data_IF_676212726752
#
_entry.id   IF_676212726752
#
_cell.length_a   1.000
_cell.length_b   1.000
_cell.length_c   1.000
_cell.angle_alpha   90.00
_cell.angle_beta   90.00
_cell.angle_gamma   90.00
#
_symmetry.space_group_name_H-M   'P 1'
#
loop_
_entity.id
_entity.type
_entity.pdbx_description
1 polymer ?
#
# COMPACT_ATOMS: atom_id res chain seq x y z
N UNK A 1 -29.27 -20.15 11.86
CA UNK A 1 -29.62 -19.10 11.28
C UNK A 1 -30.74 -18.62 11.04
N UNK A 2 -31.17 -17.67 10.97
CA UNK A 2 -32.64 -16.68 10.73
C UNK A 2 -32.95 -15.91 9.66
N UNK A 3 -34.63 -16.26 9.20
CA UNK A 3 -34.77 -16.18 7.66
C UNK A 3 -35.38 -14.46 8.18
N UNK A 4 -34.85 -13.53 7.00
CA UNK A 4 -35.14 -12.28 6.72
C UNK A 4 -35.00 -11.78 5.50
N UNK A 5 -36.61 -11.10 5.16
CA UNK A 5 -36.80 -10.60 3.89
C UNK A 5 -36.24 -9.52 3.70
N UNK A 6 -35.77 -8.36 2.83
CA UNK A 6 -35.28 -7.10 2.35
C UNK A 6 -35.96 -6.76 0.77
N UNK A 7 -36.13 -5.73 1.19
CA UNK A 7 -36.31 -5.28 -0.56
C UNK A 7 -35.21 -4.61 -1.02
N UNK A 8 -34.11 -5.04 -2.33
CA UNK A 8 -32.73 -4.63 -2.95
C UNK A 8 -33.46 -3.94 -3.92
N UNK A 9 -32.10 -2.84 -5.14
CA UNK A 9 -32.76 -2.52 -5.84
C UNK A 9 -32.12 -4.07 -6.80
N UNK A 10 -32.99 -4.24 -8.25
CA UNK A 10 -33.06 -5.12 -9.46
C UNK A 10 -31.14 -5.55 -9.69
N UNK A 11 -31.08 -4.39 -10.33
CA UNK A 11 -29.30 -4.58 -10.84
C UNK A 11 -28.37 -5.16 -9.68
N UNK A 12 -28.60 -4.06 -8.70
CA UNK A 12 -27.74 -4.94 -7.53
C UNK A 12 -28.03 -6.17 -7.06
N UNK A 13 -29.26 -6.68 -7.00
CA UNK A 13 -29.27 -8.31 -7.08
C UNK A 13 -28.70 -9.20 -8.21
N UNK A 14 -28.87 -8.85 -9.62
CA UNK A 14 -28.46 -9.13 -10.47
C UNK A 14 -26.72 -9.35 -10.60
N UNK A 15 -26.19 -8.56 -10.02
CA UNK A 15 -24.69 -8.06 -10.22
C UNK A 15 -24.46 -8.90 -8.81
N UNK A 16 -25.36 -9.28 -7.66
CA UNK A 16 -24.51 -10.11 -6.79
C UNK A 16 -24.93 -11.32 -6.85
N UNK A 17 -25.68 -11.85 -7.29
CA UNK A 17 -25.73 -13.35 -7.99
C UNK A 17 -24.79 -13.71 -8.94
N UNK A 18 -24.57 -12.88 -9.99
CA UNK A 18 -23.26 -13.30 -10.80
C UNK A 18 -22.14 -13.31 -10.20
N UNK A 19 -21.54 -12.07 -9.50
CA UNK A 19 -20.67 -12.42 -8.17
C UNK A 19 -20.74 -14.09 -7.31
N UNK A 20 -21.79 -14.39 -7.09
CA UNK A 20 -21.72 -15.48 -5.92
C UNK A 20 -21.24 -16.74 -7.45
N UNK A 21 -22.33 -16.82 -8.40
CA UNK A 21 -21.95 -17.39 -9.35
C UNK A 21 -20.45 -18.37 -9.80
N UNK A 22 -20.06 -16.74 -10.10
CA UNK A 22 -18.69 -16.40 -10.56
C UNK A 22 -17.52 -17.40 -9.30
N UNK A 23 -18.08 -16.81 -8.19
CA UNK A 23 -17.29 -17.43 -7.16
C UNK A 23 -17.14 -18.56 -6.60
N UNK A 24 -18.67 -19.62 -7.01
CA UNK A 24 -18.91 -20.86 -6.47
C UNK A 24 -19.55 -20.58 -4.96
N UNK A 25 -20.31 -19.44 -4.65
CA UNK A 25 -20.80 -19.61 -3.24
C UNK A 25 -22.52 -18.72 -3.47
N UNK A 26 -23.05 -19.41 -2.35
CA UNK A 26 -24.43 -19.00 -1.78
C UNK A 26 -24.53 -17.43 -2.49
N UNK A 27 -25.63 -16.98 -2.69
CA UNK A 27 -26.05 -15.30 -2.40
C UNK A 27 -25.89 -15.05 -0.86
N UNK A 28 -26.58 -15.93 -0.23
CA UNK A 28 -26.87 -15.79 1.16
C UNK A 28 -25.60 -15.30 1.93
N UNK A 29 -24.15 -16.20 1.34
CA UNK A 29 -22.53 -16.34 2.16
C UNK A 29 -22.26 -14.80 1.67
N UNK A 30 -22.49 -14.26 0.50
CA UNK A 30 -22.14 -13.22 -0.33
C UNK A 30 -22.58 -12.16 0.44
N UNK A 31 -23.89 -12.22 1.43
CA UNK A 31 -24.89 -11.10 1.70
C UNK A 31 -24.16 -10.98 3.25
N UNK A 32 -24.03 -12.30 3.68
CA UNK A 32 -23.78 -12.35 5.11
C UNK A 32 -22.05 -11.56 5.49
N UNK A 33 -21.36 -12.10 4.40
CA UNK A 33 -20.04 -11.61 4.25
C UNK A 33 -19.94 -9.96 4.14
N UNK A 34 -20.57 -9.29 3.05
CA UNK A 34 -20.84 -7.96 2.76
C UNK A 34 -21.11 -6.96 4.46
N UNK A 35 -22.45 -8.31 4.43
CA UNK A 35 -22.66 -7.12 5.66
C UNK A 35 -21.61 -7.37 7.39
N UNK A 36 -21.44 -8.44 7.40
CA UNK A 36 -19.70 -8.82 8.12
C UNK A 36 -18.80 -7.12 7.95
N UNK A 37 -18.74 -7.07 6.76
CA UNK A 37 -17.58 -6.25 6.21
C UNK A 37 -17.29 -5.03 6.46
N UNK A 38 -19.34 -4.96 6.24
CA UNK A 38 -20.03 -3.08 6.55
C UNK A 38 -19.59 -2.91 7.93
N UNK A 39 -20.43 -3.65 9.03
CA UNK A 39 -20.18 -3.89 10.66
C UNK A 39 -18.66 -3.41 11.10
N UNK A 40 -17.70 -4.64 10.46
CA UNK A 40 -16.56 -4.77 11.15
C UNK A 40 -15.97 -2.91 10.62
N UNK A 41 -16.35 -2.79 9.57
CA UNK A 41 -15.15 -0.94 8.92
C UNK A 41 -16.09 -0.08 9.88
N UNK A 42 -17.43 -0.30 10.01
CA UNK A 42 -18.04 1.18 11.52
C UNK A 42 -17.69 0.93 12.23
N UNK A 43 -16.92 -0.52 12.89
CA UNK A 43 -16.29 -0.38 14.25
C UNK A 43 -15.04 -0.17 13.93
N UNK A 44 -14.29 -0.34 13.07
CA UNK A 44 -13.05 0.00 13.13
C UNK A 44 -12.24 1.53 13.10
N UNK A 45 -13.50 2.25 12.42
CA UNK A 45 -13.28 3.77 12.15
C UNK A 45 -13.37 4.28 13.51
N UNK A 46 -13.92 3.90 14.29
CA UNK A 46 -13.48 4.39 15.64
C UNK A 46 -12.45 4.32 16.68
N UNK A 47 -11.50 3.19 16.66
CA UNK A 47 -10.21 2.90 17.14
C UNK A 47 -9.11 2.84 16.05
N UNK A 48 -8.50 3.64 15.27
CA UNK A 48 -7.02 3.74 14.76
C UNK A 48 -6.24 4.36 16.06
N UNK A 49 -5.33 3.21 16.46
CA UNK A 49 -4.40 4.34 17.30
C UNK A 49 -2.86 4.94 16.44
N UNK A 50 -3.02 6.78 16.32
CA UNK A 50 -2.24 7.12 16.48
C UNK A 50 -0.64 6.46 16.23
N UNK A 51 -0.44 5.50 15.15
CA UNK A 51 0.95 4.76 14.71
C UNK A 51 2.37 5.95 14.87
N UNK A 52 3.28 6.55 16.07
CA UNK A 52 4.15 7.05 15.94
C UNK A 52 5.05 6.40 15.17
N UNK A 53 5.27 6.84 14.15
CA UNK A 53 6.79 6.50 13.14
C UNK A 53 7.90 6.65 13.95
N UNK A 54 8.85 5.73 13.97
CA UNK A 54 10.19 5.87 14.44
C UNK A 54 11.14 6.53 13.05
N UNK A 55 10.96 8.12 12.91
CA UNK A 55 11.99 9.03 12.67
C UNK A 55 12.96 8.82 12.63
N UNK A 56 14.55 8.59 11.66
CA UNK A 56 15.84 8.54 11.64
C UNK A 56 15.81 10.45 12.31
N UNK A 57 17.01 10.43 13.34
CA UNK A 57 17.63 11.67 13.59
C UNK A 57 18.34 12.38 12.39
N UNK A 58 18.81 11.17 11.68
CA UNK A 58 19.39 12.29 10.48
C UNK A 58 18.94 13.00 9.84
N UNK A 59 19.78 13.81 9.31
CA UNK A 59 19.40 15.30 8.10
C UNK A 59 19.14 14.42 7.38
N UNK A 60 17.74 14.73 6.57
CA UNK A 60 17.19 14.89 5.17
C UNK A 60 18.14 15.06 4.41
N UNK A 61 18.52 14.52 3.43
CA UNK A 61 19.29 14.64 2.00
C UNK A 61 19.81 13.79 1.58
N UNK A 62 20.71 13.99 0.52
CA UNK A 62 21.31 13.11 -0.14
C UNK A 62 22.50 12.84 0.31
N UNK A 63 23.44 11.46 -0.01
CA UNK A 63 24.91 11.44 0.62
C UNK A 63 25.66 12.53 0.54
N UNK A 64 26.52 13.32 1.54
CA UNK A 64 27.16 13.83 1.03
C UNK A 64 27.54 14.64 0.08
N UNK A 65 28.77 13.33 -0.31
CA UNK A 65 28.97 13.25 -2.20
C UNK A 65 27.71 13.70 -2.97
N UNK A 66 27.24 13.39 -2.82
CA UNK A 66 25.82 13.68 -3.85
C UNK A 66 25.39 15.15 -3.92
N UNK A 67 25.41 15.11 -2.57
CA UNK A 67 24.63 16.86 -2.09
C UNK A 67 25.95 17.96 -2.74
N UNK A 68 26.85 17.40 -2.21
CA UNK A 68 28.12 18.28 -3.01
C UNK A 68 28.31 18.48 -4.46
N UNK A 69 28.03 17.94 -5.19
CA UNK A 69 28.03 18.01 -6.65
C UNK A 69 26.59 18.84 -7.25
N UNK A 70 25.98 18.35 -6.78
CA UNK A 70 24.22 19.06 -6.09
C UNK A 70 24.29 20.39 -5.91
N UNK A 71 25.32 20.93 -5.12
CA UNK A 71 26.15 22.49 -4.72
C UNK A 71 26.16 22.73 -5.87
N UNK A 72 27.02 22.11 -6.63
CA UNK A 72 27.93 22.24 -7.70
C UNK A 72 27.19 22.43 -8.74
N UNK A 73 26.34 22.10 -8.88
CA UNK A 73 25.28 22.72 -10.26
C UNK A 73 24.85 21.34 -10.77
N UNK A 74 25.73 20.41 -10.56
CA UNK A 74 25.31 19.03 -11.71
C UNK A 74 23.80 18.28 -11.02
N UNK A 75 23.57 18.27 -12.51
CA UNK A 75 22.03 17.33 -12.20
C UNK A 75 22.33 15.99 -11.56
N UNK A 76 21.02 15.21 -10.97
CA UNK A 76 21.18 14.04 -10.48
C UNK A 76 21.35 13.20 -11.45
N UNK A 77 20.68 13.12 -12.62
CA UNK A 77 21.05 12.71 -13.94
C UNK A 77 23.16 12.25 -14.21
N UNK A 78 23.45 13.55 -14.28
CA UNK A 78 24.82 13.03 -14.67
C UNK A 78 25.63 12.64 -13.31
N UNK A 79 24.92 13.05 -12.57
CA UNK A 79 26.17 11.92 -10.83
C UNK A 79 25.66 10.83 -10.69
N UNK A 80 24.18 10.08 -11.55
CA UNK A 80 24.42 8.85 -11.77
C UNK A 80 24.43 7.87 -12.60
N UNK A 81 24.63 8.93 -14.05
CA UNK A 81 25.64 7.97 -14.86
C UNK A 81 26.68 7.97 -14.41
N UNK A 82 27.70 8.62 -13.82
CA UNK A 82 29.21 8.25 -13.35
C UNK A 82 29.25 7.04 -12.37
N UNK A 83 28.02 7.15 -11.62
CA UNK A 83 28.08 6.07 -10.96
C UNK A 83 27.58 4.99 -11.11
N UNK A 84 26.84 4.86 -12.37
CA UNK A 84 26.50 3.27 -13.15
C UNK A 84 27.81 2.63 -13.81
N UNK A 85 29.12 3.69 -13.62
CA UNK A 85 30.59 2.97 -14.06
C UNK A 85 30.80 1.72 -12.96
N UNK A 86 30.97 0.51 -13.49
CA UNK A 86 31.48 -0.68 -12.32
C UNK A 86 31.83 -0.87 -11.13
N UNK A 87 32.95 0.29 -10.90
CA UNK A 87 33.52 0.56 -9.93
C UNK A 87 32.80 0.65 -8.25
N UNK A 88 31.52 1.25 -8.31
CA UNK A 88 30.78 1.62 -7.44
C UNK A 88 30.03 0.81 -6.61
N UNK A 89 29.29 -0.10 -7.28
CA UNK A 89 28.88 -1.32 -6.51
C UNK A 89 29.65 -1.82 -5.63
N UNK A 90 30.77 -2.43 -5.82
CA UNK A 90 32.38 -3.24 -5.16
C UNK A 90 32.31 -2.48 -3.92
N UNK A 91 32.45 -1.19 -4.31
CA UNK A 91 32.80 -0.32 -2.86
C UNK A 91 31.86 -0.29 -1.65
N UNK A 92 30.54 -0.15 -1.75
CA UNK A 92 29.38 0.20 -1.50
C UNK A 92 29.33 -1.33 -0.23
N UNK A 93 29.65 -2.22 -1.15
CA UNK A 93 29.69 -4.06 -0.67
C UNK A 93 30.32 -4.12 0.45
N UNK A 94 31.64 -3.39 0.29
CA UNK A 94 33.46 -3.29 1.19
C UNK A 94 32.57 -2.46 2.38
N UNK A 95 31.95 -1.11 2.19
CA UNK A 95 31.99 -0.57 3.53
C UNK A 95 30.89 -1.00 4.39
N UNK A 96 30.01 -2.25 3.87
CA UNK A 96 29.34 -2.36 5.11
C UNK A 96 29.45 -3.78 6.12
N UNK A 97 31.13 -3.86 5.80
CA UNK A 97 31.92 -5.23 6.72
C UNK A 97 32.51 -4.67 7.70
#
# INVERSE_FOLDING_TARGET
MRRTTVRIDETLLNEAKAYAAKNGRSLTSVMEDALRQLLNRATEVAERPRVELITSDSKPGFAPMVQQRLDAGETLEHILSDLEDEEWVERARNAAR
#
